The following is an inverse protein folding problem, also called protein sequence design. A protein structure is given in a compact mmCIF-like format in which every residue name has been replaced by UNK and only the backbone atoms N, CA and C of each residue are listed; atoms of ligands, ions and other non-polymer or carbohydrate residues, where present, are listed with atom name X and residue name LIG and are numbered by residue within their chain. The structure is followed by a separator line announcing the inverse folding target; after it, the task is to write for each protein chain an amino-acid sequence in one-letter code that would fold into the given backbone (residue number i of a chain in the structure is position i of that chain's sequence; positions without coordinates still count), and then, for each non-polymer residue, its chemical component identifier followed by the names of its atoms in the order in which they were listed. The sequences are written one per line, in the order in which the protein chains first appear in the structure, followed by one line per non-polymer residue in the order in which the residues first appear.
data_IF_732121098225
#
_entry.id   IF_732121098225
#
_cell.length_a   1.000
_cell.length_b   1.000
_cell.length_c   1.000
_cell.angle_alpha   90.00
_cell.angle_beta   90.00
_cell.angle_gamma   90.00
#
_symmetry.space_group_name_H-M   'P 1'
#
loop_
_entity.id
_entity.type
_entity.pdbx_description
1 polymer ?
#
# COMPACT_ATOMS: atom_id res chain seq x y z
N UNK A 1 9.71 -25.49 2.51
CA UNK A 1 9.15 -24.97 1.43
C UNK A 1 8.46 -23.70 0.92
N UNK A 2 7.28 -24.01 1.53
CA UNK A 2 6.43 -23.52 1.80
C UNK A 2 6.69 -21.48 2.37
N UNK A 3 7.46 -21.70 3.45
CA UNK A 3 8.08 -20.85 4.35
C UNK A 3 9.09 -19.82 3.35
N UNK A 4 9.47 -20.35 2.09
CA UNK A 4 10.57 -20.43 1.43
C UNK A 4 10.04 -19.47 0.21
N UNK A 5 8.65 -19.63 0.41
CA UNK A 5 8.24 -18.86 -0.95
C UNK A 5 7.33 -17.43 -0.35
N UNK A 6 7.27 -17.70 1.10
CA UNK A 6 6.89 -16.34 1.42
C UNK A 6 7.66 -15.06 1.10
N UNK A 7 7.03 -13.92 0.87
CA UNK A 7 7.82 -12.70 0.76
C UNK A 7 8.47 -12.18 2.45
N UNK A 8 8.96 -10.94 1.80
CA UNK A 8 9.52 -9.87 3.30
C UNK A 8 8.38 -9.85 3.94
N UNK A 9 8.05 -9.49 5.14
CA UNK A 9 7.39 -9.61 6.41
C UNK A 9 7.68 -8.05 7.09
N UNK A 10 7.14 -7.00 6.59
CA UNK A 10 7.31 -5.75 7.22
C UNK A 10 7.03 -5.57 8.50
N UNK A 11 6.72 -6.71 9.37
CA UNK A 11 6.40 -6.33 11.21
C UNK A 11 7.14 -7.50 11.60
N UNK A 12 8.36 -8.26 10.54
CA UNK A 12 9.57 -8.95 11.82
C UNK A 12 11.07 -8.31 11.34
N UNK A 13 11.72 -9.23 11.16
CA UNK A 13 12.91 -8.41 11.12
C UNK A 13 13.82 -8.72 10.02
N UNK A 14 13.29 -9.27 9.08
CA UNK A 14 13.59 -10.00 7.91
C UNK A 14 13.22 -8.45 6.87
N UNK A 15 12.72 -7.69 6.92
CA UNK A 15 12.48 -6.67 5.86
C UNK A 15 13.37 -5.41 5.93
N UNK A 16 14.50 -5.88 5.66
CA UNK A 16 15.70 -4.60 5.45
C UNK A 16 15.58 -3.82 4.18
N UNK A 17 15.63 -2.66 4.43
CA UNK A 17 15.73 -2.14 2.73
C UNK A 17 16.68 -2.97 1.63
N UNK A 18 17.66 -3.40 1.51
CA UNK A 18 18.46 -4.35 0.86
C UNK A 18 17.35 -5.04 0.45
N UNK A 19 17.21 -6.20 1.33
CA UNK A 19 16.35 -7.29 0.54
C UNK A 19 14.94 -6.78 -0.08
N UNK A 20 14.35 -5.84 0.48
CA UNK A 20 13.25 -5.06 -0.07
C UNK A 20 13.63 -4.72 -1.68
N UNK A 21 14.61 -3.77 -1.59
CA UNK A 21 15.06 -3.44 -3.11
C UNK A 21 15.31 -4.28 -3.98
N UNK A 22 16.28 -4.84 -3.65
CA UNK A 22 16.73 -6.34 -4.51
C UNK A 22 15.50 -7.25 -5.03
N UNK A 23 14.51 -7.61 -4.03
CA UNK A 23 12.87 -8.13 -4.49
C UNK A 23 12.47 -7.33 -5.28
N UNK A 24 12.15 -5.68 -5.32
CA UNK A 24 11.42 -5.05 -5.95
C UNK A 24 11.91 -4.76 -6.96
N UNK A 25 13.34 -4.79 -7.23
CA UNK A 25 13.60 -4.25 -8.83
C UNK A 25 14.20 -5.13 -9.55
N UNK A 26 13.85 -6.69 -8.90
CA UNK A 26 14.31 -7.42 -9.94
C UNK A 26 13.89 -7.53 -11.08
N UNK A 27 12.77 -7.12 -11.60
CA UNK A 27 12.05 -7.60 -12.75
C UNK A 27 11.60 -5.96 -13.13
N UNK A 28 10.86 -5.40 -13.56
CA UNK A 28 10.49 -4.16 -14.48
C UNK A 28 8.29 -4.55 -14.29
N UNK A 29 7.82 -4.43 -13.51
CA UNK A 29 6.42 -4.53 -13.18
C UNK A 29 6.22 -3.23 -12.41
N UNK A 30 4.32 -3.09 -12.56
CA UNK A 30 3.73 -1.84 -11.64
C UNK A 30 4.38 -1.85 -10.16
N UNK A 31 4.07 -1.10 -9.32
CA UNK A 31 4.72 -1.44 -8.38
C UNK A 31 2.97 -1.62 -7.28
N UNK A 32 2.17 -1.39 -7.78
CA UNK A 32 1.18 -2.15 -7.26
C UNK A 32 0.93 -3.62 -6.98
N UNK A 33 1.29 -4.19 -7.86
CA UNK A 33 1.23 -5.41 -8.40
C UNK A 33 2.06 -6.56 -7.47
N UNK A 34 3.62 -5.33 -7.45
CA UNK A 34 4.56 -6.02 -7.16
C UNK A 34 4.38 -6.03 -5.15
N UNK A 35 3.47 -4.61 -4.66
CA UNK A 35 2.90 -4.99 -3.32
C UNK A 35 2.27 -5.99 -2.51
N UNK A 36 1.03 -6.27 -3.86
CA UNK A 36 0.09 -7.07 -3.58
C UNK A 36 0.82 -9.27 -4.00
N UNK A 37 1.93 -9.07 -4.33
CA UNK A 37 2.46 -9.96 -4.59
C UNK A 37 2.63 -10.85 -3.53
N UNK A 38 2.65 -11.43 -2.90
CA UNK A 38 2.85 -12.17 -1.38
C UNK A 38 4.05 -12.87 -1.35
N UNK A 39 4.69 -13.02 -2.68
CA UNK A 39 6.26 -13.29 -2.60
C UNK A 39 6.74 -12.60 -2.69
N UNK A 40 6.97 -11.46 -2.43
CA UNK A 40 7.78 -10.11 -2.79
C UNK A 40 7.64 -9.47 -1.22
N UNK A 41 6.45 -9.22 -0.85
CA UNK A 41 6.10 -8.58 0.46
C UNK A 41 5.10 -9.24 1.06
N UNK A 42 4.96 -10.01 2.06
CA UNK A 42 4.09 -10.41 2.80
C UNK A 42 3.12 -9.70 3.26
N UNK A 43 1.81 -9.75 3.07
CA UNK A 43 0.74 -9.46 4.40
C UNK A 43 0.34 -7.95 3.87
N UNK A 44 0.37 -7.37 2.60
CA UNK A 44 -0.21 -5.96 1.62
C UNK A 44 -1.56 -6.49 1.45
N UNK A 45 -2.58 -6.08 1.32
CA UNK A 45 -3.95 -6.30 0.88
C UNK A 45 -4.05 -4.97 -0.02
N UNK A 46 -5.24 -5.05 -1.03
CA UNK A 46 -5.71 -3.69 -1.79
C UNK A 46 -5.48 -2.52 -0.69
N UNK A 47 -6.48 -2.44 0.10
CA UNK A 47 -6.48 -1.45 1.22
C UNK A 47 -5.27 -0.77 1.03
N UNK A 48 -4.06 -1.53 2.02
CA UNK A 48 -2.82 -1.14 2.61
C UNK A 48 -1.62 -0.46 1.04
N UNK A 49 -2.03 -1.24 -0.16
CA UNK A 49 -1.17 -0.82 -1.02
C UNK A 49 -1.87 0.63 -1.53
N UNK A 50 -3.00 0.75 -1.67
CA UNK A 50 -3.51 1.97 -2.17
C UNK A 50 -3.04 3.01 -1.13
N UNK A 51 -3.21 2.70 0.22
CA UNK A 51 -2.87 4.20 1.35
C UNK A 51 -0.84 4.21 0.90
N UNK A 52 -0.68 3.39 0.94
CA UNK A 52 1.04 2.57 0.60
C UNK A 52 1.54 3.90 -0.19
N UNK A 53 1.15 3.76 -1.69
CA UNK A 53 1.40 4.18 -2.72
C UNK A 53 1.08 5.96 -3.00
N UNK A 54 -0.25 6.23 -2.09
CA UNK A 54 -0.50 7.44 -1.88
C UNK A 54 0.87 8.19 -1.18
N UNK A 55 0.98 7.78 0.16
CA UNK A 55 2.30 8.45 0.97
C UNK A 55 3.92 8.58 -0.31
N UNK A 56 3.88 7.38 -1.17
CA UNK A 56 5.13 7.43 -1.62
C UNK A 56 4.81 8.12 -2.68
N UNK A 57 3.49 8.83 -3.06
CA UNK A 57 3.23 9.48 -3.92
C UNK A 57 3.56 9.17 -5.71
N UNK A 58 3.30 7.30 -5.25
CA UNK A 58 3.91 6.96 -6.86
C UNK A 58 1.98 6.53 -7.54
N UNK A 59 1.94 6.25 -8.89
CA UNK A 59 0.45 5.71 -9.04
C UNK A 59 0.98 4.66 -9.37
N UNK A 60 -0.19 3.62 -9.57
CA UNK A 60 -0.15 2.58 -9.05
C UNK A 60 0.70 1.38 -10.22
N UNK A 61 0.55 2.34 -11.01
CA UNK A 61 1.31 1.27 -12.61
C UNK A 61 2.27 2.14 -12.98
N UNK A 62 3.32 2.75 -12.43
CA UNK A 62 4.50 3.25 -12.19
C UNK A 62 5.56 1.90 -11.85
N UNK A 63 6.56 1.70 -13.19
CA UNK A 63 7.46 0.46 -13.39
C UNK A 63 8.33 0.45 -12.32
N UNK A 64 8.70 -0.61 -11.61
CA UNK A 64 9.66 -0.81 -10.89
C UNK A 64 11.04 -0.16 -11.20
N UNK A 65 11.19 -0.86 -12.19
CA UNK A 65 12.89 -0.48 -13.09
C UNK A 65 13.06 0.79 -13.01
N UNK A 66 11.84 1.89 -12.95
CA UNK A 66 12.27 3.38 -13.03
C UNK A 66 12.54 3.63 -11.51
N UNK A 67 12.06 3.30 -10.71
CA UNK A 67 12.58 3.90 -9.25
C UNK A 67 14.24 3.82 -8.94
N UNK A 68 13.86 5.32 -8.22
CA UNK A 68 15.24 5.75 -7.92
C UNK A 68 15.34 5.35 -6.77
N UNK A 69 16.67 4.86 -5.93
CA UNK A 69 17.20 4.48 -5.18
C UNK A 69 16.48 5.23 -3.57
N UNK A 70 15.71 6.96 -3.75
CA UNK A 70 15.01 7.68 -3.01
C UNK A 70 13.45 7.27 -2.99
N UNK A 71 13.19 6.99 -3.89
CA UNK A 71 11.50 6.15 -4.12
C UNK A 71 11.94 5.43 -3.42
N UNK A 72 12.24 4.34 -3.80
CA UNK A 72 12.51 2.90 -2.88
C UNK A 72 12.84 3.29 -1.28
N UNK A 73 13.61 3.75 -1.15
CA UNK A 73 13.46 4.53 0.59
C UNK A 73 12.44 4.76 0.91
N UNK A 74 11.63 5.43 0.53
CA UNK A 74 10.53 6.15 0.72
C UNK A 74 9.72 4.84 1.03
N UNK A 75 9.38 4.07 -0.06
CA UNK A 75 8.74 3.42 -0.40
C UNK A 75 8.25 2.08 0.94
N UNK A 76 9.67 1.88 1.17
CA UNK A 76 9.97 0.83 2.10
C UNK A 76 9.80 1.51 3.97
N UNK A 77 9.95 3.04 3.67
CA UNK A 77 9.28 3.15 4.89
C UNK A 77 8.28 3.39 5.43
N UNK A 78 7.48 3.85 4.07
CA UNK A 78 5.74 4.18 4.21
C UNK A 78 4.77 2.32 4.20
N UNK A 79 5.69 1.43 3.54
CA UNK A 79 5.09 0.03 4.13
C UNK A 79 5.05 -0.25 5.64
N UNK A 80 6.63 0.16 6.23
CA UNK A 80 6.28 -0.49 7.29
C UNK A 80 5.23 0.66 7.99
N UNK A 81 5.50 2.01 7.97
CA UNK A 81 4.25 2.57 8.57
C UNK A 81 2.93 2.12 8.87
N UNK A 82 2.78 2.01 7.40
CA UNK A 82 1.13 1.70 7.14
C UNK A 82 0.86 0.89 7.85
N UNK A 83 1.49 -0.53 7.72
CA UNK A 83 1.46 -1.59 8.23
C UNK A 83 1.34 -1.70 9.94
N UNK A 84 2.42 -0.66 10.35
CA UNK A 84 2.09 -0.79 11.86
C UNK A 84 0.67 0.30 12.24
N UNK A 85 0.41 1.01 11.75
CA UNK A 85 -0.73 2.23 12.22
C UNK A 85 -1.98 0.95 11.81
N UNK A 86 -1.88 0.03 11.26
CA UNK A 86 -2.83 -0.67 10.77
C UNK A 86 -3.23 -1.47 11.68
N UNK A 87 -2.34 -2.25 12.01
CA UNK A 87 -2.12 -2.95 13.61
C UNK A 87 -2.64 -2.66 14.50
N UNK A 88 -1.81 -1.41 15.20
CA UNK A 88 -2.78 -0.54 16.30
C UNK A 88 -3.61 -0.03 16.00
N UNK A 89 -4.68 0.20 15.08
CA UNK A 89 -6.51 0.23 14.83
C UNK A 89 -6.65 -0.99 14.37
N UNK A 90 -6.13 -2.03 14.51
CA UNK A 90 -7.06 -3.33 14.67
C UNK A 90 -7.43 -4.01 13.15
N UNK A 91 -6.41 -3.16 12.16
CA UNK A 91 -6.71 -3.94 11.08
C UNK A 91 -7.84 -2.93 10.06
N UNK A 92 -8.03 -3.16 8.95
CA UNK A 92 -8.50 -2.69 8.49
C UNK A 92 -9.26 -3.53 6.63
N UNK A 93 -8.58 -5.02 6.81
CA UNK A 93 -9.62 -5.84 6.13
C UNK A 93 -10.90 -5.90 5.97
N UNK A 94 -11.48 -6.38 4.92
CA UNK A 94 -12.84 -6.58 4.65
C UNK A 94 -13.58 -7.33 5.61
N UNK A 95 -12.81 -8.35 6.05
CA UNK A 95 -12.68 -9.61 7.19
C UNK A 95 -12.90 -9.01 8.47
N UNK A 96 -11.55 -7.79 8.67
CA UNK A 96 -11.81 -7.31 10.25
C UNK A 96 -12.97 -5.95 9.53
N UNK A 97 -13.15 -5.52 8.90
CA UNK A 97 -13.97 -4.47 9.02
C UNK A 97 -15.20 -5.03 9.48
N UNK A 98 -16.05 -6.14 9.31
CA UNK A 98 -17.40 -6.76 9.41
C UNK A 98 -16.91 -7.03 11.30
N UNK A 99 -15.98 -7.32 11.34
CA UNK A 99 -15.91 -7.57 12.86
C UNK A 99 -15.77 -6.24 13.73
N UNK A 100 -14.70 -5.27 13.41
CA UNK A 100 -14.47 -4.58 14.12
C UNK A 100 -15.49 -3.10 14.33
N UNK A 101 -16.08 -3.03 13.14
CA UNK A 101 -17.74 -2.87 13.04
C UNK A 101 -18.56 -3.01 14.22
N UNK A 102 -18.26 -4.35 14.93
CA UNK A 102 -19.34 -4.26 15.91
C UNK A 102 -19.13 -3.54 17.24
N UNK A 103 -17.70 -3.32 17.10
CA UNK A 103 -16.51 -2.77 18.17
C UNK A 103 -16.77 -1.29 18.17
N UNK A 104 -17.02 -0.21 16.77
CA UNK A 104 -16.63 0.27 16.85
C UNK A 104 -15.34 1.09 16.22
N UNK A 105 -14.40 -0.04 15.75
CA UNK A 105 -13.27 0.05 15.57
C UNK A 105 -12.77 0.68 14.16
N UNK A 106 -13.47 -0.20 13.36
CA UNK A 106 -13.36 -0.09 11.66
C UNK A 106 -13.15 1.67 11.45
N UNK A 107 -14.50 2.43 12.06
CA UNK A 107 -14.48 3.62 11.74
C UNK A 107 -13.08 4.55 11.94
N UNK A 108 -12.79 3.88 13.09
CA UNK A 108 -11.44 4.77 13.31
C UNK A 108 -10.44 5.16 12.21
N UNK A 109 -10.21 3.84 11.79
CA UNK A 109 -8.97 3.49 10.57
C UNK A 109 -9.43 4.13 9.63
N UNK A 110 -10.98 3.86 9.27
CA UNK A 110 -11.57 4.18 7.08
C UNK A 110 -11.34 6.05 7.77
N UNK A 111 -11.36 6.37 8.68
CA UNK A 111 -11.46 7.88 8.67
C UNK A 111 -9.90 7.94 8.33
N UNK A 112 -8.63 7.85 8.61
CA UNK A 112 -7.56 7.70 8.34
C UNK A 112 -7.24 7.36 6.97
N UNK A 113 -7.93 6.84 5.86
CA UNK A 113 -7.73 6.17 4.76
C UNK A 113 -7.49 8.01 3.95
N UNK A 114 -6.30 7.87 3.16
CA UNK A 114 -6.31 8.73 2.30
C UNK A 114 -7.09 9.31 0.86
N UNK A 115 -7.31 7.74 0.53
CA UNK A 115 -7.64 7.60 -1.23
C UNK A 115 -8.59 6.29 -1.10
N UNK A 116 -8.27 5.53 -0.45
CA UNK A 116 -9.07 4.11 -0.40
C UNK A 116 -10.15 4.22 -0.21
N UNK A 117 -11.68 4.17 -1.10
CA UNK A 117 -13.36 4.21 -0.85
C UNK A 117 -13.61 5.75 -0.72
N UNK A 118 -12.66 6.89 -1.55
CA UNK A 118 -12.96 7.93 -1.43
C UNK A 118 -12.54 8.79 -2.23
N UNK A 119 -13.35 8.05 -3.48
CA UNK A 119 -12.72 8.72 -4.77
C UNK A 119 -14.47 9.57 -5.04
N UNK A 120 -13.69 10.52 -5.66
CA UNK A 120 -14.88 12.00 -6.20
C UNK A 120 -14.73 12.64 -4.52
N UNK A 121 -13.98 12.75 -3.71
CA UNK A 121 -13.54 13.49 -3.15
C UNK A 121 -12.15 13.80 -3.53
N UNK A 122 -11.75 15.47 -2.50
CA UNK A 122 -10.95 16.03 -2.97
C UNK A 122 -10.05 15.20 -2.11
N UNK A 123 -8.13 15.43 -2.72
CA UNK A 123 -7.28 14.72 -1.82
C UNK A 123 -7.18 15.37 -1.00
N UNK A 124 -6.84 14.74 0.34
CA UNK A 124 -6.27 15.50 1.27
C UNK A 124 -4.80 16.10 1.54
N UNK A 125 -4.11 15.51 0.98
CA UNK A 125 -2.72 15.80 0.76
C UNK A 125 -2.33 16.91 0.06
N UNK A 126 -2.79 17.20 -1.02
CA UNK A 126 -2.41 17.96 -2.18
C UNK A 126 -3.70 19.21 -2.11
N UNK A 127 -5.14 18.71 -1.78
CA UNK A 127 -5.61 19.86 -1.39
C UNK A 127 -7.03 19.97 -3.08
N UNK A 128 -6.03 19.33 -4.23
CA UNK A 128 -6.40 19.79 -5.80
C UNK A 128 -6.80 18.81 -6.13
N UNK A 129 -6.05 17.05 -6.04
CA UNK A 129 -7.05 16.13 -6.91
C UNK A 129 -8.13 15.89 -5.88
N UNK A 130 -8.91 15.15 -7.22
CA UNK A 130 -10.26 14.28 -6.58
C UNK A 130 -9.68 12.85 -6.93
N UNK A 131 -10.02 12.53 -6.20
CA UNK A 131 -9.40 10.76 -6.03
C UNK A 131 -10.41 10.12 -7.16
N UNK A 132 -9.23 9.37 -7.98
CA UNK A 132 -10.40 8.45 -8.66
C UNK A 132 -9.92 6.85 -8.51
N UNK A 133 -11.06 6.58 -9.01
CA UNK A 133 -11.10 4.43 -8.52
C UNK A 133 -11.25 4.17 -10.01
N UNK A 134 -9.93 3.15 -10.53
CA UNK A 134 -9.94 2.72 -11.57
C UNK A 134 -9.52 1.15 -11.51
N UNK A 135 -9.42 0.09 -12.41
CA UNK A 135 -9.48 -1.13 -12.42
C UNK A 135 -7.83 -1.77 -12.66
N UNK A 136 -7.06 -1.56 -12.08
CA UNK A 136 -5.66 -1.50 -11.79
C UNK A 136 -4.85 -2.56 -11.24
N UNK A 137 -3.92 -3.49 -11.67
CA UNK A 137 -3.22 -4.89 -11.38
C UNK A 137 -4.33 -5.59 -10.90
N UNK A 138 -5.00 -5.72 -11.44
CA UNK A 138 -6.67 -7.11 -11.58
C UNK A 138 -7.52 -6.59 -10.07
N UNK A 139 -7.25 -5.22 -9.63
CA UNK A 139 -8.18 -4.63 -8.40
C UNK A 139 -8.78 -3.55 -8.80
N UNK A 140 -9.76 -2.92 -8.17
CA UNK A 140 -9.85 -1.52 -7.41
C UNK A 140 -8.66 -0.62 -7.08
N UNK A 141 -8.36 0.56 -7.63
CA UNK A 141 -7.18 1.18 -7.38
C UNK A 141 -7.52 2.08 -6.89
N UNK A 142 -7.44 3.14 -6.15
CA UNK A 142 -8.01 4.34 -5.51
C UNK A 142 -6.54 5.31 -5.44
N UNK A 143 -6.54 6.61 -6.26
CA UNK A 143 -4.89 7.02 -6.26
C UNK A 143 -5.55 8.61 -6.55
N UNK A 144 -4.91 9.82 -6.46
CA UNK A 144 -4.75 10.80 -6.46
C UNK A 144 -3.82 11.12 -7.94
N UNK A 145 -4.82 11.41 -9.30
CA UNK A 145 -3.70 11.66 -10.65
C UNK A 145 -2.70 12.84 -10.15
N UNK A 146 -3.42 13.53 -9.32
CA UNK A 146 -1.99 14.89 -9.20
C UNK A 146 -0.99 14.93 -8.16
N UNK A 147 -1.38 14.27 -7.21
CA UNK A 147 0.40 14.42 -6.20
C UNK A 147 0.72 12.54 -6.97
N UNK A 148 0.22 11.67 -7.02
CA UNK A 148 0.77 10.83 -7.21
C UNK A 148 1.12 10.08 -9.11
N UNK A 149 2.19 10.03 -8.87
CA UNK A 149 2.63 10.10 -10.34
C UNK A 149 3.44 8.36 -10.46
#
# INVERSE_FOLDING_TARGET
PEVARLGLDPLTGNFTFEAFRDRFTKGNRGVKALLLDQSVVAGIGNIYADEILHRARLRWNHLSATLSTKHLRELHGHIGEVLAEAVAAGGSTLADTQYVDALGKEGIFQTEHRVYARQGERCRTCGRGIIKRVMGAGRSTHFCPVCQK
#
